data_IF_177453220269
#
_entry.id   IF_177453220269
#
_cell.length_a   1.000
_cell.length_b   1.000
_cell.length_c   1.000
_cell.angle_alpha   90.00
_cell.angle_beta   90.00
_cell.angle_gamma   90.00
#
_symmetry.space_group_name_H-M   'P 1'
#
loop_
_entity.id
_entity.type
_entity.pdbx_description
1 polymer ?
#
# COMPACT_ATOMS: atom_id res chain seq x y z
N UNK A 1 -21.52 18.30 -4.15
CA UNK A 1 -21.13 16.65 -4.98
C UNK A 1 -19.58 16.90 -4.79
N UNK A 2 -18.89 17.65 -5.37
CA UNK A 2 -17.11 17.02 -4.96
C UNK A 2 -16.84 17.00 -3.77
N UNK A 3 -17.03 17.24 -2.32
CA UNK A 3 -16.67 16.87 -1.16
C UNK A 3 -16.93 15.17 -1.10
N UNK A 4 -18.25 14.88 -1.57
CA UNK A 4 -18.63 13.57 -1.16
C UNK A 4 -17.63 12.45 -1.96
N UNK A 5 -17.27 13.09 -3.02
CA UNK A 5 -16.18 12.09 -3.65
C UNK A 5 -14.92 11.83 -3.46
N UNK A 6 -14.36 13.14 -2.38
CA UNK A 6 -13.48 13.15 -1.94
C UNK A 6 -13.16 12.14 -0.59
N UNK A 7 -14.12 11.92 0.13
CA UNK A 7 -14.23 11.51 1.11
C UNK A 7 -14.92 10.10 1.24
N UNK A 8 -14.77 9.16 0.30
CA UNK A 8 -14.70 8.26 -0.43
C UNK A 8 -13.53 7.57 -0.79
N UNK A 9 -12.94 8.56 -1.27
CA UNK A 9 -11.73 8.24 -2.05
C UNK A 9 -10.45 8.10 -0.79
N UNK A 10 -10.26 8.70 -0.41
CA UNK A 10 -9.68 8.76 0.97
C UNK A 10 -9.78 7.99 2.19
N UNK A 11 -11.05 7.67 2.42
CA UNK A 11 -12.16 6.48 3.17
C UNK A 11 -11.51 4.77 2.44
N UNK A 12 -11.28 4.90 0.97
CA UNK A 12 -11.07 3.86 0.50
C UNK A 12 -9.70 2.96 1.01
N UNK A 13 -9.17 3.94 1.01
CA UNK A 13 -7.40 4.15 1.13
C UNK A 13 -6.67 3.36 2.37
N UNK A 14 -8.13 3.37 3.54
CA UNK A 14 -7.57 3.22 4.95
C UNK A 14 -8.45 2.48 4.74
N UNK A 15 -9.93 2.47 4.57
CA UNK A 15 -11.03 1.26 5.03
C UNK A 15 -11.28 0.08 3.95
N UNK A 16 -10.25 -0.25 3.18
CA UNK A 16 -9.75 -1.40 2.72
C UNK A 16 -8.51 -1.71 2.94
N UNK A 17 -8.74 -2.61 4.32
CA UNK A 17 -7.77 -2.69 4.72
C UNK A 17 -6.71 -3.58 4.71
N UNK A 18 -6.97 -4.31 3.73
CA UNK A 18 -6.66 -6.01 3.52
C UNK A 18 -5.75 -5.65 1.48
N UNK A 19 -5.95 -4.50 1.04
CA UNK A 19 -5.70 -4.17 -0.04
C UNK A 19 -4.34 -3.07 -0.36
N UNK A 20 -4.80 -2.21 0.88
CA UNK A 20 -3.45 -1.50 0.66
C UNK A 20 -2.32 -2.30 0.74
N UNK A 21 -2.09 -3.31 1.80
CA UNK A 21 -1.75 -4.64 1.96
C UNK A 21 -0.85 -5.54 0.80
N UNK A 22 -1.89 -5.30 -0.56
CA UNK A 22 -1.31 -5.37 -2.03
C UNK A 22 0.16 -5.40 -2.37
N UNK A 23 0.56 -4.49 -1.85
CA UNK A 23 1.75 -3.42 -2.04
C UNK A 23 3.14 -4.69 -1.21
N UNK A 24 2.84 -5.27 -0.06
CA UNK A 24 3.69 -6.07 0.43
C UNK A 24 3.59 -7.46 0.05
N UNK A 25 2.70 -8.03 -0.57
CA UNK A 25 2.37 -9.26 -1.08
C UNK A 25 3.93 -10.12 -1.71
N UNK A 26 4.58 -8.88 -2.37
CA UNK A 26 5.85 -9.39 -2.81
C UNK A 26 6.85 -9.08 -1.33
N UNK A 27 7.59 -9.96 -1.78
CA UNK A 27 9.25 -10.04 -0.74
C UNK A 27 10.44 -9.53 -2.11
N UNK A 28 10.46 -8.27 -2.29
CA UNK A 28 11.20 -7.92 -3.01
C UNK A 28 12.72 -7.66 -2.15
N UNK A 29 13.62 -8.70 -2.84
CA UNK A 29 15.07 -8.98 -2.32
C UNK A 29 16.00 -8.04 -3.37
N UNK A 30 15.77 -6.67 -4.05
CA UNK A 30 16.06 -5.86 -4.31
C UNK A 30 15.52 -4.42 -4.00
N UNK A 31 16.26 -3.22 -4.47
CA UNK A 31 15.65 -2.31 -4.44
C UNK A 31 14.86 -1.48 -5.67
N UNK A 32 13.61 -0.98 -5.44
CA UNK A 32 13.50 -0.37 -6.65
C UNK A 32 12.87 0.57 -7.01
N UNK A 33 12.53 1.72 -8.16
CA UNK A 33 11.00 2.16 -8.37
C UNK A 33 10.30 2.06 -9.30
N UNK A 34 8.80 2.46 -9.26
CA UNK A 34 7.80 1.93 -10.25
C UNK A 34 6.80 3.52 -10.21
N UNK A 35 6.35 3.05 -11.81
CA UNK A 35 4.72 4.12 -11.33
C UNK A 35 4.11 2.52 -10.89
N UNK A 36 3.13 3.57 -9.96
CA UNK A 36 1.79 2.27 -9.43
C UNK A 36 0.65 2.60 -9.52
N UNK A 37 -0.36 2.11 -10.57
CA UNK A 37 -1.76 2.22 -10.50
C UNK A 37 -2.53 1.29 -9.81
N UNK A 38 -3.36 2.10 -9.00
CA UNK A 38 -3.86 1.26 -7.93
C UNK A 38 -5.94 1.65 -7.95
N UNK A 39 -6.43 0.39 -8.37
CA UNK A 39 -7.55 0.90 -8.36
C UNK A 39 -8.21 -0.13 -7.35
N UNK A 40 -9.44 0.25 -6.65
CA UNK A 40 -10.30 0.34 -5.41
C UNK A 40 -11.62 0.02 -5.65
N UNK A 41 -12.53 -1.03 -6.41
CA UNK A 41 -14.16 -0.43 -6.92
C UNK A 41 -13.98 0.31 -7.58
N UNK A 42 -13.71 0.46 -8.79
CA UNK A 42 -13.40 0.97 -9.80
C UNK A 42 -12.88 2.21 -9.62
N UNK A 43 -12.90 2.93 -8.32
CA UNK A 43 -12.09 3.97 -8.50
C UNK A 43 -10.43 3.98 -8.79
N UNK A 44 -9.62 4.48 -9.58
CA UNK A 44 -8.00 4.48 -9.66
C UNK A 44 -7.65 5.62 -9.32
N UNK A 45 -5.76 5.59 -8.44
CA UNK A 45 -5.02 6.58 -8.30
C UNK A 45 -4.06 5.72 -8.83
N UNK A 46 -3.32 6.95 -9.43
CA UNK A 46 -2.26 6.61 -9.93
C UNK A 46 -1.26 7.28 -8.35
N UNK A 47 -0.02 6.85 -8.51
CA UNK A 47 1.25 7.26 -7.56
C UNK A 47 2.52 6.22 -8.11
N UNK A 48 3.43 6.49 -7.35
CA UNK A 48 5.09 6.17 -7.18
C UNK A 48 5.06 5.26 -5.95
N UNK A 49 6.18 4.59 -6.55
CA UNK A 49 6.40 3.16 -5.15
C UNK A 49 8.48 3.41 -5.52
N UNK A 50 8.66 3.70 -4.24
CA UNK A 50 10.01 2.85 -4.21
C UNK A 50 10.19 2.13 -2.84
N UNK A 51 11.23 1.27 -2.96
CA UNK A 51 10.87 0.17 -2.29
C UNK A 51 12.86 -0.29 -1.83
N UNK A 52 12.84 -0.68 -1.09
CA UNK A 52 14.07 -1.71 -0.58
C UNK A 52 14.01 -2.65 0.89
N UNK A 53 14.35 -3.93 0.69
CA UNK A 53 14.07 -4.54 1.29
C UNK A 53 13.91 -4.21 2.94
N UNK A 54 13.23 -4.54 3.37
CA UNK A 54 12.60 -4.28 4.58
C UNK A 54 11.86 -2.61 4.72
N UNK A 55 11.85 -1.46 3.90
CA UNK A 55 11.12 -0.06 3.83
C UNK A 55 10.43 -0.15 2.25
N UNK A 56 9.12 0.76 2.44
CA UNK A 56 8.51 1.30 1.63
C UNK A 56 8.13 2.91 1.64
N UNK A 57 7.87 3.41 0.37
CA UNK A 57 7.78 4.47 0.54
C UNK A 57 6.69 4.57 -0.73
N UNK A 58 5.38 5.43 -0.56
CA UNK A 58 4.74 5.33 -1.54
C UNK A 58 3.81 6.32 -1.36
N UNK A 59 4.13 6.88 -2.78
CA UNK A 59 2.98 8.58 -3.32
C UNK A 59 2.03 8.23 -3.67
N UNK A 60 1.11 8.89 -3.32
CA UNK A 60 0.34 8.97 -3.61
C UNK A 60 -0.87 10.39 -4.01
N UNK A 61 -1.24 10.94 -5.09
CA UNK A 61 -2.33 11.73 -5.63
C UNK A 61 -3.66 11.74 -4.76
N UNK A 62 -4.19 12.49 -3.91
CA UNK A 62 -5.33 12.41 -3.10
C UNK A 62 -5.91 13.75 -3.22
N UNK A 63 -6.75 13.62 -4.55
CA UNK A 63 -7.35 15.35 -4.57
C UNK A 63 -6.34 16.42 -5.10
N UNK A 64 -6.03 17.45 -4.05
CA UNK A 64 -4.91 18.43 -4.01
C UNK A 64 -3.95 17.54 -3.07
N UNK A 65 -3.71 16.82 -2.17
CA UNK A 65 -2.53 16.42 -1.62
C UNK A 65 -1.54 15.50 -1.82
N UNK A 66 -0.41 15.28 -1.55
CA UNK A 66 0.27 14.26 -2.47
C UNK A 66 1.18 13.34 -0.94
N UNK A 67 0.15 12.64 -0.42
CA UNK A 67 0.62 11.64 0.77
C UNK A 67 1.68 11.04 0.56
N UNK A 68 2.46 10.86 1.18
CA UNK A 68 3.30 10.17 1.29
C UNK A 68 3.42 9.05 2.62
N UNK A 69 2.89 8.06 2.62
CA UNK A 69 3.19 6.27 3.24
C UNK A 69 4.91 5.95 3.38
N UNK A 70 5.30 6.48 4.53
CA UNK A 70 6.07 5.49 4.76
C UNK A 70 6.23 4.05 5.68
N UNK A 71 6.31 2.38 5.51
CA UNK A 71 6.20 2.02 5.83
C UNK A 71 7.76 0.80 6.08
N UNK A 72 7.77 0.40 7.27
CA UNK A 72 9.02 -0.69 7.65
C UNK A 72 8.61 -2.10 8.37
N UNK A 73 8.94 -2.90 7.67
CA UNK A 73 8.70 -3.97 7.85
C UNK A 73 8.53 -4.38 9.30
N UNK A 74 8.21 -5.48 9.41
CA UNK A 74 7.97 -5.39 11.58
C UNK A 74 7.50 -4.24 11.99
N UNK A 75 7.08 -2.97 11.72
CA UNK A 75 7.03 -2.03 12.44
C UNK A 75 5.51 -2.18 12.48
N UNK A 76 4.70 -1.59 13.66
CA UNK A 76 3.50 -1.61 13.70
C UNK A 76 2.91 -0.47 13.52
N UNK A 77 4.29 0.64 13.59
CA UNK A 77 3.95 2.39 13.28
C UNK A 77 4.56 2.57 11.45
N UNK A 78 3.75 3.06 11.45
CA UNK A 78 3.56 3.64 9.87
C UNK A 78 3.82 5.25 9.70
N UNK A 79 4.12 6.01 9.21
CA UNK A 79 4.74 7.76 8.79
C UNK A 79 3.91 8.27 7.42
N UNK A 80 2.53 9.05 7.77
CA UNK A 80 2.24 10.06 6.81
C UNK A 80 2.82 10.93 6.53
N UNK A 81 3.94 11.81 5.81
CA UNK A 81 4.23 12.68 5.63
C UNK A 81 3.55 13.51 4.27
N UNK A 82 3.09 14.58 5.06
CA UNK A 82 2.15 15.72 4.36
C UNK A 82 3.20 16.61 3.88
N UNK A 83 3.53 16.71 2.72
CA UNK A 83 4.56 17.76 2.14
C UNK A 83 3.99 19.28 2.31
N UNK A 84 2.91 19.10 1.35
CA UNK A 84 2.08 20.66 1.68
C UNK A 84 1.99 21.30 3.26
N UNK A 85 1.34 20.47 4.20
CA UNK A 85 1.76 21.23 5.55
C UNK A 85 3.08 21.04 5.84
N UNK A 86 4.04 20.73 6.00
CA UNK A 86 5.25 20.19 6.28
C UNK A 86 5.23 19.72 7.97
N UNK A 87 4.11 18.29 7.51
CA UNK A 87 3.58 17.69 9.14
C UNK A 87 3.72 16.32 8.27
N UNK A 88 4.05 15.59 9.60
CA UNK A 88 4.41 14.33 9.69
C UNK A 88 3.52 13.55 11.17
N UNK A 89 2.87 12.31 10.22
CA UNK A 89 1.90 11.56 11.37
C UNK A 89 1.92 10.43 11.54
N UNK A 90 2.08 9.95 12.55
CA UNK A 90 2.17 8.63 12.61
C UNK A 90 1.13 7.98 12.97
N UNK A 91 0.56 6.74 12.37
CA UNK A 91 -0.49 5.72 12.25
C UNK A 91 -0.25 4.57 13.06
N UNK A 92 -0.70 3.82 13.39
CA UNK A 92 -1.14 2.30 13.46
C UNK A 92 -0.79 1.49 12.17
N UNK A 93 0.27 1.24 11.59
CA UNK A 93 -0.45 0.02 10.69
C UNK A 93 -1.35 -0.56 10.94
N UNK A 94 -2.54 -1.11 10.16
CA UNK A 94 -3.68 -1.87 10.38
C UNK A 94 -3.23 -3.12 10.35
N UNK A 95 -3.17 -4.51 11.41
CA UNK A 95 -3.11 -5.56 11.25
C UNK A 95 -2.86 -6.51 9.77
N UNK A 96 -3.77 -5.89 8.95
CA UNK A 96 -4.29 -6.56 8.19
C UNK A 96 -2.51 -6.03 6.53
N UNK A 97 -2.27 -5.19 7.08
CA UNK A 97 -0.93 -4.68 6.62
C UNK A 97 0.12 -4.78 6.75
N UNK A 98 0.40 -5.40 8.57
CA UNK A 98 0.98 -6.63 9.10
C UNK A 98 1.04 -7.69 8.50
N UNK A 99 -0.23 -7.96 7.55
CA UNK A 99 -0.33 -9.70 7.93
C UNK A 99 0.86 -10.19 6.78
N UNK A 100 1.03 -9.07 6.09
CA UNK A 100 2.52 -9.63 4.80
C UNK A 100 3.73 -9.21 5.46
N UNK A 101 3.93 -8.85 6.50
CA UNK A 101 5.26 -8.97 7.30
C UNK A 101 5.69 -10.21 7.13
N UNK A 102 6.75 -10.81 6.37
CA UNK A 102 7.12 -11.82 6.61
C UNK A 102 6.30 -13.57 6.51
N UNK A 103 5.00 -13.08 6.41
CA UNK A 103 4.44 -14.58 5.90
C UNK A 103 4.00 -14.79 4.77
N UNK A 104 4.59 -16.22 4.40
CA UNK A 104 4.09 -16.78 3.23
C UNK A 104 2.50 -16.37 3.11
N UNK A 105 1.94 -15.68 2.39
CA UNK A 105 0.63 -15.83 1.50
C UNK A 105 0.61 -17.17 1.15
N UNK A 106 -0.26 -17.83 1.32
CA UNK A 106 -0.75 -18.88 0.71
C UNK A 106 -1.24 -18.76 -1.26
N UNK A 107 0.07 -19.04 -1.82
CA UNK A 107 -0.05 -18.45 -3.26
C UNK A 107 0.54 -19.95 -4.26
N UNK A 108 -0.25 -20.31 -4.84
CA UNK A 108 0.18 -21.68 -5.64
C UNK A 108 0.52 -20.96 -7.22
N UNK A 109 1.28 -21.58 -7.82
CA UNK A 109 2.19 -20.87 -9.14
C UNK A 109 1.10 -21.70 -9.64
N UNK A 110 0.31 -20.77 -10.89
CA UNK A 110 0.11 -21.43 -11.63
C UNK A 110 -0.23 -21.12 -13.42
N UNK A 111 1.07 -20.35 -13.77
CA UNK A 111 1.63 -19.81 -14.91
C UNK A 111 2.76 -19.04 -14.51
N UNK A 112 3.17 -18.11 -16.19
CA UNK A 112 3.97 -17.18 -16.68
C UNK A 112 3.12 -15.84 -17.29
N UNK A 113 3.62 -14.88 -17.38
CA UNK A 113 3.21 -13.84 -17.90
C UNK A 113 4.37 -12.64 -18.04
N UNK A 114 4.08 -12.34 -19.22
CA UNK A 114 5.07 -10.41 -19.00
C UNK A 114 3.87 -9.32 -18.78
N UNK A 115 3.93 -8.84 -17.58
CA UNK A 115 3.54 -7.54 -17.13
C UNK A 115 4.65 -5.97 -17.23
N UNK A 116 3.91 -5.13 -17.97
CA UNK A 116 4.65 -4.02 -18.88
C UNK A 116 6.17 -4.17 -19.13
N UNK A 117 6.39 -5.36 -19.88
CA UNK A 117 7.74 -6.12 -19.95
C UNK A 117 8.77 -6.59 -19.21
N UNK A 118 8.30 -7.08 -18.00
CA UNK A 118 9.20 -7.61 -16.93
C UNK A 118 8.22 -9.16 -16.85
N UNK A 119 9.22 -10.22 -16.75
CA UNK A 119 8.58 -12.13 -16.94
C UNK A 119 7.85 -11.73 -15.29
N UNK A 120 7.00 -12.31 -15.20
CA UNK A 120 6.81 -12.59 -14.02
C UNK A 120 6.23 -14.76 -13.81
N UNK A 121 6.11 -14.97 -12.75
CA UNK A 121 5.09 -15.69 -12.44
C UNK A 121 3.97 -15.46 -11.66
N UNK A 122 3.33 -16.23 -12.33
CA UNK A 122 1.68 -15.99 -12.03
C UNK A 122 1.22 -16.81 -10.31
N UNK A 123 0.34 -16.29 -9.52
CA UNK A 123 -0.02 -17.05 -8.90
C UNK A 123 -1.78 -16.97 -8.21
N UNK A 124 -2.12 -18.16 -7.81
CA UNK A 124 -3.61 -18.01 -7.08
C UNK A 124 -3.37 -17.84 -5.84
N UNK A 125 -4.35 -16.96 -5.56
CA UNK A 125 -4.32 -16.36 -3.75
C UNK A 125 -5.38 -16.78 -3.22
N UNK A 126 -5.32 -17.43 -2.16
CA UNK A 126 -6.81 -17.83 -1.42
C UNK A 126 -6.06 -17.48 0.21
N UNK A 127 -6.31 -16.27 0.71
CA UNK A 127 -5.88 -16.43 2.01
C UNK A 127 -6.87 -15.94 2.83
N UNK A 128 -7.19 -16.47 4.21
CA UNK A 128 -7.78 -16.20 5.21
C UNK A 128 -7.20 -15.27 6.22
N UNK A 129 -7.56 -14.40 6.48
CA UNK A 129 -7.43 -13.05 7.77
C UNK A 129 -8.43 -12.92 8.20
N UNK A 130 -8.18 -12.22 9.57
CA UNK A 130 -8.84 -12.07 11.10
C UNK A 130 -10.30 -11.40 10.25
N UNK A 131 -10.27 -10.28 9.29
CA UNK A 131 -10.59 -9.56 8.79
C UNK A 131 -11.71 -9.94 7.90
N UNK A 132 -11.96 -10.93 7.09
CA UNK A 132 -12.18 -11.54 6.03
C UNK A 132 -11.14 -12.52 5.63
N UNK A 133 -11.85 -12.59 3.78
CA UNK A 133 -10.56 -13.51 3.08
C UNK A 133 -10.55 -12.56 2.07
N UNK A 134 -9.25 -12.86 1.44
CA UNK A 134 -8.52 -12.52 0.13
C UNK A 134 -8.08 -13.51 -0.82
N UNK A 135 -8.96 -13.40 -2.20
CA UNK A 135 -8.65 -14.47 -3.34
C UNK A 135 -8.34 -13.24 -4.51
N UNK A 136 -7.41 -13.89 -5.05
CA UNK A 136 -7.14 -13.34 -6.66
C UNK A 136 -5.91 -13.98 -6.61
N UNK A 137 -5.25 -13.21 -8.15
CA UNK A 137 -3.93 -13.24 -8.70
C UNK A 137 -3.23 -12.53 -8.30
N UNK A 138 -1.61 -12.80 -8.21
CA UNK A 138 -0.51 -12.04 -8.20
C UNK A 138 0.22 -12.34 -9.01
N UNK A 139 1.54 -11.43 -9.51
CA UNK A 139 2.45 -12.01 -10.53
C UNK A 139 3.79 -10.93 -9.81
N UNK A 140 4.55 -12.05 -9.96
CA UNK A 140 5.98 -11.70 -9.02
C UNK A 140 6.91 -11.64 -9.82
N UNK A 141 7.77 -10.88 -9.90
CA UNK A 141 8.91 -10.96 -11.29
C UNK A 141 9.63 -11.89 -10.13
N UNK A 142 11.18 -12.21 -11.23
CA UNK A 142 11.97 -13.07 -10.37
C UNK A 142 12.59 -12.81 -8.90
N UNK A 143 12.35 -11.23 -8.86
CA UNK A 143 13.26 -10.26 -7.80
C UNK A 143 12.30 -10.50 -6.53
N UNK A 144 11.20 -10.95 -6.85
CA UNK A 144 9.94 -10.76 -5.91
C UNK A 144 9.19 -9.51 -5.50
N UNK A 145 9.37 -9.19 -7.00
CA UNK A 145 8.28 -7.78 -6.97
C UNK A 145 7.08 -7.74 -7.50
N UNK A 146 6.48 -7.16 -6.69
CA UNK A 146 4.85 -7.65 -7.08
C UNK A 146 4.41 -6.55 -8.37
N UNK A 147 4.31 -7.19 -9.28
CA UNK A 147 4.19 -6.54 -11.23
C UNK A 147 2.38 -5.82 -10.82
N UNK A 148 2.06 -7.07 -10.11
CA UNK A 148 0.33 -7.07 -10.88
C UNK A 148 -0.31 -7.98 -9.46
N UNK A 149 -1.65 -7.09 -8.90
CA UNK A 149 -2.50 -7.99 -8.28
C UNK A 149 -3.87 -7.53 -8.82
N UNK A 150 -4.69 -8.63 -9.23
CA UNK A 150 -5.92 -8.35 -9.18
C UNK A 150 -6.90 -9.23 -8.29
N UNK A 151 -7.66 -9.17 -7.36
CA UNK A 151 -8.12 -9.93 -6.36
C UNK A 151 -9.30 -8.79 -5.78
N UNK A 152 -10.25 -10.00 -4.74
CA UNK A 152 -11.61 -9.45 -3.82
C UNK A 152 -10.54 -9.83 -2.67
N UNK A 153 -11.41 -8.94 -1.92
CA UNK A 153 -11.44 -9.00 -0.41
C UNK A 153 -12.81 -9.27 -0.14
N UNK A 154 -13.15 -10.45 0.73
CA UNK A 154 -14.54 -10.33 1.05
C UNK A 154 -14.53 -10.12 2.69
N UNK A 155 -14.62 -8.84 3.62
CA UNK A 155 -14.66 -8.56 4.78
C UNK A 155 -15.95 -9.63 5.59
N UNK A 156 -15.46 -9.25 6.80
CA UNK A 156 -16.49 -10.16 7.87
C UNK A 156 -18.31 -10.18 7.77
N UNK A 157 -18.41 -8.65 6.99
CA UNK A 157 -19.48 -8.17 6.50
C UNK A 157 -20.09 -8.58 5.31
N UNK A 158 -19.44 -9.68 4.68
CA UNK A 158 -19.74 -10.34 3.50
C UNK A 158 -19.45 -9.33 2.12
N UNK A 159 -19.54 -8.00 2.43
CA UNK A 159 -18.87 -7.14 0.97
C UNK A 159 -17.68 -7.05 0.62
N UNK A 160 -18.20 -7.45 -0.75
CA UNK A 160 -16.72 -7.69 -1.25
C UNK A 160 -16.01 -6.58 -1.72
N UNK A 161 -14.55 -6.12 -1.66
CA UNK A 161 -14.03 -5.11 -2.21
C UNK A 161 -12.90 -5.38 -3.66
N UNK A 162 -13.04 -4.63 -4.33
CA UNK A 162 -12.39 -5.27 -5.97
C UNK A 162 -11.08 -4.58 -5.64
N UNK A 163 -9.95 -4.99 -5.54
CA UNK A 163 -8.73 -4.13 -6.11
C UNK A 163 -7.69 -5.26 -7.02
N UNK A 164 -6.89 -3.63 -7.91
CA UNK A 164 -5.97 -4.01 -8.58
C UNK A 164 -5.04 -3.49 -8.45
N UNK A 165 -3.67 -3.86 -8.56
CA UNK A 165 -2.49 -2.82 -8.53
C UNK A 165 -2.12 -2.95 -9.66
N UNK A 166 -0.56 -2.59 -9.90
CA UNK A 166 -0.32 -2.88 -11.55
C UNK A 166 1.57 -1.54 -11.39
N UNK A 167 1.96 -2.20 -11.58
CA UNK A 167 3.35 -1.55 -11.70
C UNK A 167 3.80 -1.52 -13.41
N UNK A 168 4.28 0.01 -13.39
CA UNK A 168 5.17 0.33 -14.74
C UNK A 168 6.47 0.91 -14.89
N UNK A 169 6.90 0.82 -15.67
CA UNK A 169 8.24 1.68 -15.60
C UNK A 169 9.41 0.98 -14.70
N UNK A 170 8.96 0.28 -13.94
CA UNK A 170 10.06 -0.80 -12.53
C UNK A 170 11.31 -0.11 -13.38
N UNK A 171 12.25 -0.27 -11.69
CA UNK A 171 13.39 0.20 -12.22
C UNK A 171 14.44 -0.34 -11.03
N UNK A 172 14.79 -1.08 -11.29
CA UNK A 172 15.60 -1.88 -10.37
C UNK A 172 17.03 -1.71 -9.95
N UNK A 173 17.12 -1.13 -9.22
CA UNK A 173 18.55 -0.92 -8.46
C UNK A 173 18.48 -0.05 -6.82
N UNK A 174 19.16 0.20 -6.29
CA UNK A 174 19.59 0.65 -4.44
C UNK A 174 18.55 1.85 -4.52
N UNK A 175 17.87 2.41 -3.54
CA UNK A 175 17.30 3.21 -3.25
C UNK A 175 17.98 4.16 -2.70
N UNK A 176 18.41 5.70 -2.34
CA UNK A 176 18.60 6.74 -1.31
C UNK A 176 18.01 6.14 -0.09
N UNK A 177 18.41 5.90 0.90
CA UNK A 177 17.66 5.53 2.29
C UNK A 177 17.27 7.13 2.66
N UNK A 178 17.51 7.95 2.35
CA UNK A 178 17.07 9.24 2.72
C UNK A 178 15.38 9.49 2.23
N UNK A 179 15.18 8.75 1.13
CA UNK A 179 13.79 8.19 0.45
C UNK A 179 12.77 8.20 1.82
N UNK A 180 13.34 6.86 2.52
CA UNK A 180 12.67 6.23 3.75
C UNK A 180 12.54 6.60 5.19
N UNK A 181 12.70 8.06 5.36
CA UNK A 181 12.60 9.10 6.46
C UNK A 181 12.03 9.90 6.02
N UNK A 182 11.35 10.67 7.16
CA UNK A 182 10.54 11.43 6.95
C UNK A 182 11.36 12.63 7.19
N UNK A 183 11.19 13.86 6.70
CA UNK A 183 11.63 15.01 6.32
C UNK A 183 12.13 15.79 7.71
N UNK A 184 13.39 16.28 7.46
CA UNK A 184 13.38 17.25 8.66
C UNK A 184 12.65 18.31 9.18
N UNK A 185 12.57 19.09 10.37
CA UNK A 185 11.77 20.28 10.53
C UNK A 185 9.96 20.17 10.21
N UNK A 186 9.78 18.75 9.77
CA UNK A 186 8.33 18.46 9.72
C UNK A 186 7.98 18.68 11.36
N UNK A 187 6.48 19.21 11.53
CA UNK A 187 6.19 19.00 12.66
C UNK A 187 5.35 17.65 12.71
N UNK A 188 5.70 17.35 13.72
CA UNK A 188 4.89 15.39 14.18
C UNK A 188 3.45 16.22 14.46
N UNK A 189 2.12 15.55 14.14
CA UNK A 189 0.92 15.32 14.73
C UNK A 189 0.11 14.17 15.17
N UNK A 190 -0.47 14.36 16.08
CA UNK A 190 -1.24 13.12 16.58
C UNK A 190 -2.23 13.06 15.25
N UNK A 191 -2.44 11.46 14.87
CA UNK A 191 -3.24 11.01 13.21
C UNK A 191 -4.97 11.60 13.39
N UNK A 192 -5.40 11.86 14.50
CA UNK A 192 -6.92 12.83 15.44
C UNK A 192 -6.51 14.07 14.82
N UNK A 193 -5.59 15.04 14.37
CA UNK A 193 -5.67 16.12 14.03
C UNK A 193 -5.65 16.45 12.70
N UNK A 194 -5.45 15.39 11.73
CA UNK A 194 -5.31 15.52 10.60
C UNK A 194 -6.33 14.29 9.49
N UNK A 195 -7.40 13.35 10.53
CA UNK A 195 -7.88 12.51 10.39
C UNK A 195 -9.13 13.30 9.74
N UNK A 196 -9.65 14.90 10.27
CA UNK A 196 -10.88 15.14 9.43
C UNK A 196 -10.53 15.65 8.40
N UNK A 197 -9.37 16.27 8.20
CA UNK A 197 -8.92 16.93 7.25
C UNK A 197 -9.12 15.89 5.80
N UNK A 198 -8.50 14.96 6.07
CA UNK A 198 -8.25 13.94 5.16
C UNK A 198 -9.14 12.93 4.88
N UNK A 199 -10.52 12.90 5.84
CA UNK A 199 -11.62 12.37 5.67
C UNK A 199 -11.04 10.77 6.12
N UNK A 200 -10.15 10.50 7.05
CA UNK A 200 -9.43 9.51 7.33
C UNK A 200 -9.74 8.91 8.66
N UNK A 201 -10.43 7.39 9.03
CA UNK A 201 -10.22 6.87 10.58
C UNK A 201 -8.61 6.92 10.60
N UNK A 202 -7.94 7.59 11.03
CA UNK A 202 -6.29 7.27 11.36
C UNK A 202 -6.23 7.12 13.21
N UNK A 203 -5.81 5.85 13.62
CA UNK A 203 -5.81 6.00 15.14
C UNK A 203 -3.81 6.21 15.28
N UNK A 204 -4.02 6.61 16.20
CA UNK A 204 -2.86 7.25 16.50
C UNK A 204 -2.31 6.32 17.35
N UNK A 205 -0.83 6.16 17.06
CA UNK A 205 0.34 5.64 17.81
C UNK A 205 0.34 6.71 19.35
N UNK A 206 -0.03 5.50 19.62
CA UNK A 206 0.00 6.04 21.60
C UNK A 206 1.59 5.90 21.61
N UNK A 207 1.72 7.16 22.40
CA UNK A 207 2.74 7.46 23.34
C UNK A 207 2.91 6.33 24.20
N UNK A 208 4.33 5.37 24.24
CA UNK A 208 4.49 4.24 25.48
C UNK A 208 5.27 4.82 26.40
#
# INVERSE_FOLDING_TARGET
MRQFALRLALAALIAAPSVASAAMVGDPRVGFSADRTLSIDGHTYAGKIWAMPGEERHEQVIAAFRPIFLLRDGSPIGEVVLPQLKTVVEFVVPPELRLLDGRAVNKHPIGTAVVNGVATTEYAIDERVPEGRAEGMLWLSRDGIPMKLAGTFIGKRGRPTRVRWELSHVRIGPQPAALFVAPRGYTKLPAEAIAPLLGLKLKSAQPR
#
